data_IF_540279124808
#
_entry.id   IF_540279124808
#
_cell.length_a   1.000
_cell.length_b   1.000
_cell.length_c   1.000
_cell.angle_alpha   90.00
_cell.angle_beta   90.00
_cell.angle_gamma   90.00
#
_symmetry.space_group_name_H-M   'P 1'
#
loop_
_entity.id
_entity.type
_entity.pdbx_description
1 polymer ?
#
# COMPACT_ATOMS: atom_id res chain seq x y z
N UNK A 1 9.07 -3.78 -4.04
CA UNK A 1 10.09 -4.06 -5.33
C UNK A 1 9.14 -3.89 -6.75
N UNK A 2 8.57 -4.42 -7.01
CA UNK A 2 7.44 -4.62 -8.21
C UNK A 2 6.55 -2.89 -8.72
N UNK A 3 6.37 -2.23 -7.57
CA UNK A 3 5.41 -0.80 -7.30
C UNK A 3 6.63 -0.07 -7.85
N UNK A 4 8.16 -0.26 -7.33
CA UNK A 4 9.13 0.67 -7.87
C UNK A 4 9.81 0.19 -9.23
N UNK A 5 9.26 -0.58 -9.63
CA UNK A 5 10.14 -1.48 -10.72
C UNK A 5 8.81 -0.42 -12.32
N UNK A 6 7.59 -0.60 -11.66
CA UNK A 6 6.59 -0.29 -12.77
C UNK A 6 6.47 1.14 -12.66
N UNK A 7 6.55 2.04 -11.49
CA UNK A 7 7.09 3.62 -11.44
C UNK A 7 8.40 3.95 -12.64
N UNK A 8 9.22 3.27 -12.45
CA UNK A 8 10.34 3.61 -13.08
C UNK A 8 10.80 3.17 -14.64
N UNK A 9 9.26 2.56 -14.89
CA UNK A 9 8.73 1.88 -16.40
C UNK A 9 10.27 0.87 -16.50
N UNK A 10 11.01 -0.01 -15.66
CA UNK A 10 12.01 -0.73 -15.48
C UNK A 10 11.10 -1.97 -16.69
N UNK A 11 11.93 -2.54 -17.37
CA UNK A 11 11.37 -3.51 -18.44
C UNK A 11 11.80 -4.81 -17.78
N UNK A 12 11.76 -5.84 -17.40
CA UNK A 12 12.09 -7.21 -16.76
C UNK A 12 12.00 -8.37 -18.03
N UNK A 13 12.95 -8.82 -17.99
CA UNK A 13 13.47 -9.84 -19.36
C UNK A 13 12.61 -10.91 -19.17
N UNK A 14 11.72 -11.48 -18.14
CA UNK A 14 10.83 -11.98 -18.30
C UNK A 14 9.41 -11.58 -17.66
N UNK A 15 8.28 -12.34 -17.54
CA UNK A 15 7.15 -11.86 -16.83
C UNK A 15 7.36 -11.93 -15.35
N UNK A 16 6.98 -11.51 -14.56
CA UNK A 16 6.61 -10.99 -13.19
C UNK A 16 5.51 -11.77 -12.91
N UNK A 17 5.06 -12.01 -11.43
CA UNK A 17 3.74 -12.68 -10.99
C UNK A 17 2.77 -11.94 -11.27
N UNK A 18 2.42 -10.51 -11.72
CA UNK A 18 1.83 -9.26 -11.78
C UNK A 18 1.54 -9.21 -13.32
N UNK A 19 2.57 -9.40 -14.18
CA UNK A 19 2.22 -9.16 -15.69
C UNK A 19 1.57 -10.78 -15.94
N UNK A 20 2.24 -11.94 -15.18
CA UNK A 20 1.02 -12.88 -15.55
C UNK A 20 -0.25 -12.76 -15.42
N UNK A 21 -0.48 -12.50 -14.26
CA UNK A 21 -1.87 -12.12 -13.37
C UNK A 21 -2.81 -11.68 -14.68
N UNK A 22 -1.91 -10.13 -14.85
CA UNK A 22 -2.62 -9.53 -16.00
C UNK A 22 -2.64 -10.38 -17.43
N UNK A 23 -1.84 -10.66 -17.57
CA UNK A 23 -1.82 -11.69 -19.08
C UNK A 23 -3.16 -12.52 -19.02
N UNK A 24 -3.50 -13.12 -18.21
CA UNK A 24 -4.40 -14.37 -17.27
C UNK A 24 -6.17 -13.10 -17.62
N UNK A 25 -5.80 -12.53 -17.05
CA UNK A 25 -7.20 -11.30 -17.16
C UNK A 25 -7.33 -11.09 -18.68
N UNK A 26 -6.73 -11.06 -19.30
CA UNK A 26 -6.61 -10.62 -20.73
C UNK A 26 -7.49 -11.81 -21.10
N UNK A 27 -6.59 -13.28 -21.05
CA UNK A 27 -6.87 -14.27 -22.27
C UNK A 27 -8.39 -15.10 -21.74
N UNK A 28 -8.36 -14.39 -20.46
CA UNK A 28 -9.78 -15.11 -20.00
C UNK A 28 -11.14 -14.09 -20.11
N UNK A 29 -10.72 -12.65 -21.01
CA UNK A 29 -12.15 -11.51 -21.54
C UNK A 29 -12.03 -10.92 -19.79
N UNK A 30 -11.41 -10.76 -19.02
CA UNK A 30 -11.43 -10.29 -17.84
C UNK A 30 -10.88 -8.86 -17.54
N UNK A 31 -11.31 -7.73 -17.54
CA UNK A 31 -11.34 -6.35 -17.51
C UNK A 31 -10.85 -5.94 -15.99
N UNK A 32 -9.63 -5.75 -15.53
CA UNK A 32 -9.43 -4.77 -14.41
C UNK A 32 -9.14 -3.30 -14.73
N UNK A 33 -10.77 -2.94 -13.69
CA UNK A 33 -11.14 -1.67 -13.63
C UNK A 33 -10.64 -0.50 -12.91
N UNK A 34 -10.51 -0.95 -11.49
CA UNK A 34 -9.92 -0.31 -10.32
C UNK A 34 -9.40 -1.05 -9.75
N UNK A 35 -8.54 -0.50 -8.40
CA UNK A 35 -7.88 -0.75 -6.99
C UNK A 35 -8.79 0.24 -6.42
N UNK A 36 -9.70 -0.31 -4.95
CA UNK A 36 -10.22 0.53 -4.34
C UNK A 36 -9.02 0.11 -2.90
N UNK A 37 -9.00 0.45 -2.01
CA UNK A 37 -8.76 0.43 -0.75
C UNK A 37 -9.74 0.77 0.28
N UNK A 38 -10.37 -0.15 0.86
CA UNK A 38 -11.39 0.34 2.02
C UNK A 38 -11.23 -0.16 3.20
N UNK A 39 -10.03 -0.50 3.69
CA UNK A 39 -10.20 -0.99 5.47
C UNK A 39 -8.88 -0.69 5.71
N UNK A 40 -8.43 -0.55 6.99
CA UNK A 40 -7.29 -0.74 7.59
C UNK A 40 -7.19 -0.94 9.05
N UNK A 41 -6.88 -2.26 9.50
CA UNK A 41 -6.96 -3.12 10.54
C UNK A 41 -5.19 -3.41 11.17
N UNK A 42 -4.71 -2.66 12.16
CA UNK A 42 -3.64 -2.58 12.93
C UNK A 42 -2.27 -2.13 11.77
N UNK A 43 -2.69 -1.31 10.99
CA UNK A 43 -1.34 -0.92 10.13
C UNK A 43 -1.58 -1.65 8.92
N UNK A 44 -2.30 -2.52 8.67
CA UNK A 44 -2.46 -3.38 7.55
C UNK A 44 -3.75 -2.83 6.61
N UNK A 45 -3.00 -2.88 5.34
CA UNK A 45 -4.35 -1.84 4.25
C UNK A 45 -5.23 -3.19 3.77
N UNK A 46 -6.35 -2.90 3.51
CA UNK A 46 -6.95 -4.17 2.61
C UNK A 46 -7.45 -3.62 1.14
N UNK A 47 -7.49 -4.19 -0.16
CA UNK A 47 -8.12 -3.77 -0.98
C UNK A 47 -8.61 -4.62 -1.74
N UNK A 48 -9.71 -4.32 -2.78
CA UNK A 48 -10.14 -4.84 -3.62
C UNK A 48 -9.68 -4.74 -4.94
N UNK A 49 -8.92 -5.60 -5.78
CA UNK A 49 -8.89 -5.54 -7.26
C UNK A 49 -9.98 -5.55 -7.89
N UNK A 50 -11.14 -4.77 -8.44
CA UNK A 50 -12.08 -4.45 -8.82
C UNK A 50 -12.08 -4.89 -10.80
N UNK A 51 -13.08 -6.30 -10.58
CA UNK A 51 -12.60 -7.03 -11.79
C UNK A 51 -14.17 -6.64 -12.93
N UNK A 52 -13.83 -6.95 -14.07
CA UNK A 52 -15.17 -7.20 -14.49
C UNK A 52 -15.36 -7.98 -15.73
N UNK A 53 -16.26 -8.79 -15.90
CA UNK A 53 -16.16 -9.75 -16.77
C UNK A 53 -17.85 -10.16 -17.87
N UNK A 54 -18.13 -9.84 -18.74
CA UNK A 54 -19.11 -10.07 -19.23
C UNK A 54 -20.50 -9.24 -18.82
N UNK A 55 -19.89 -7.95 -18.31
CA UNK A 55 -20.98 -6.75 -17.48
C UNK A 55 -21.04 -7.34 -16.06
N UNK A 56 -20.76 -8.19 -15.31
CA UNK A 56 -20.29 -8.48 -14.19
C UNK A 56 -19.04 -8.23 -13.14
N UNK A 57 -19.45 -7.42 -12.36
CA UNK A 57 -18.64 -6.81 -11.39
C UNK A 57 -18.24 -7.76 -10.11
N UNK A 58 -16.79 -7.94 -9.93
CA UNK A 58 -16.38 -8.50 -8.88
C UNK A 58 -15.29 -8.20 -8.33
N UNK A 59 -15.45 -7.98 -6.95
CA UNK A 59 -14.36 -7.69 -5.95
C UNK A 59 -13.32 -8.25 -5.50
N UNK A 60 -12.02 -8.53 -6.23
CA UNK A 60 -11.17 -9.21 -5.58
C UNK A 60 -10.33 -9.30 -4.42
N UNK A 61 -10.32 -10.07 -3.41
CA UNK A 61 -9.50 -9.05 -1.99
C UNK A 61 -8.19 -9.55 -2.60
N UNK A 62 -7.26 -8.42 -1.94
CA UNK A 62 -6.00 -8.55 -2.28
C UNK A 62 -5.36 -7.54 -1.31
N UNK A 63 -3.54 -8.03 -1.19
CA UNK A 63 -3.22 -7.33 -0.49
C UNK A 63 -3.07 -5.59 -1.30
N UNK A 64 -2.72 -4.74 -0.79
CA UNK A 64 -2.63 -3.84 -1.10
C UNK A 64 -1.46 -3.29 -2.10
N UNK A 65 -0.10 -4.05 -1.64
CA UNK A 65 1.16 -3.98 -2.49
C UNK A 65 0.95 -4.45 -3.79
N UNK A 66 0.36 -5.82 -4.10
CA UNK A 66 -0.02 -6.20 -5.29
C UNK A 66 -1.17 -5.68 -5.93
N UNK A 67 -2.55 -5.36 -5.47
CA UNK A 67 -3.13 -4.84 -6.03
C UNK A 67 -2.75 -3.13 -6.30
N UNK A 68 -1.76 -2.50 -6.06
CA UNK A 68 -1.16 -1.66 -6.78
C UNK A 68 -0.40 -1.68 -7.54
N UNK A 69 0.43 -2.68 -7.57
CA UNK A 69 1.27 -3.55 -8.53
C UNK A 69 0.62 -3.94 -9.96
N UNK A 70 -0.41 -4.29 -9.67
CA UNK A 70 -1.44 -4.49 -10.82
C UNK A 70 -1.92 -3.54 -11.52
N UNK A 71 -2.53 -2.02 -10.42
CA UNK A 71 -3.05 -1.14 -10.81
C UNK A 71 -1.97 -0.05 -12.26
N UNK A 72 -0.78 -0.01 -11.44
CA UNK A 72 0.17 0.82 -12.01
C UNK A 72 0.63 0.07 -13.63
N UNK A 73 1.02 -1.36 -12.95
CA UNK A 73 1.19 -2.18 -14.42
C UNK A 73 -0.18 -2.23 -15.47
N UNK A 74 -1.41 -1.95 -14.91
CA UNK A 74 -2.58 -2.26 -16.01
C UNK A 74 -2.90 -0.31 -16.12
N UNK A 75 -2.11 0.46 -15.31
CA UNK A 75 -2.81 2.19 -15.85
C UNK A 75 -4.15 2.10 -15.20
N UNK A 76 -4.87 1.38 -14.27
CA UNK A 76 -6.12 1.61 -13.86
C UNK A 76 -5.98 2.71 -12.82
N UNK A 77 -7.21 3.11 -12.65
CA UNK A 77 -7.33 4.13 -11.16
C UNK A 77 -7.39 3.18 -10.40
N UNK A 78 -6.63 3.94 -9.06
CA UNK A 78 -6.68 3.79 -7.54
C UNK A 78 -7.51 4.31 -6.32
N UNK A 79 -8.16 3.98 -5.85
CA UNK A 79 -9.03 4.49 -5.11
C UNK A 79 -8.94 4.22 -3.65
N UNK A 80 -9.28 5.12 -2.95
CA UNK A 80 -9.63 5.16 -1.22
C UNK A 80 -10.65 5.27 -0.90
N UNK A 81 -11.28 4.85 0.10
CA UNK A 81 -12.57 4.62 0.72
C UNK A 81 -12.35 6.09 1.44
N UNK A 82 -13.17 7.66 1.55
CA UNK A 82 -13.07 9.07 1.88
C UNK A 82 -12.58 9.19 3.42
N UNK A 83 -13.48 8.41 4.23
CA UNK A 83 -13.99 7.84 5.22
C UNK A 83 -12.50 7.27 6.18
N UNK A 84 -12.20 6.61 5.55
CA UNK A 84 -10.51 5.66 5.46
C UNK A 84 -9.52 6.82 5.55
N UNK A 85 -9.43 7.71 4.60
CA UNK A 85 -8.32 9.25 4.00
C UNK A 85 -8.36 9.80 5.20
N UNK A 86 -9.74 10.49 5.81
CA UNK A 86 -10.10 11.32 6.50
C UNK A 86 -9.70 11.01 7.93
N UNK A 87 -9.81 9.87 8.37
CA UNK A 87 -9.63 8.87 9.75
C UNK A 87 -8.11 8.34 9.69
N UNK A 88 -7.59 8.21 8.69
CA UNK A 88 -6.25 7.71 8.72
C UNK A 88 -5.03 8.30 8.51
N UNK A 89 -5.42 9.46 7.67
CA UNK A 89 -4.52 10.52 6.73
C UNK A 89 -4.67 11.84 6.99
N UNK A 90 -3.35 12.43 7.49
CA UNK A 90 -3.27 13.88 7.87
C UNK A 90 -3.53 14.65 6.41
N UNK A 91 -4.07 15.81 6.41
CA UNK A 91 -3.74 16.42 5.45
C UNK A 91 -3.25 17.93 5.69
N UNK A 92 -1.78 17.78 4.84
CA UNK A 92 -0.77 18.63 4.89
C UNK A 92 -1.50 19.94 4.54
N UNK A 93 -1.34 21.01 5.55
CA UNK A 93 -1.90 22.27 5.46
C UNK A 93 -0.98 22.94 4.29
N UNK A 94 -0.46 22.42 3.39
CA UNK A 94 0.50 23.39 2.86
C UNK A 94 0.65 23.13 1.36
N UNK A 95 0.07 21.77 1.21
CA UNK A 95 0.57 20.94 -0.44
C UNK A 95 -0.57 20.51 -0.58
N UNK A 96 -1.55 20.04 -0.22
CA UNK A 96 -2.79 18.83 -0.55
C UNK A 96 -2.42 17.70 -0.66
N UNK A 97 -1.28 17.26 -0.17
CA UNK A 97 -0.61 15.96 -0.30
C UNK A 97 -1.49 15.37 1.45
N UNK A 98 -1.48 13.73 1.49
CA UNK A 98 -2.06 13.65 2.49
C UNK A 98 -0.56 12.82 3.55
N UNK A 99 -0.09 12.85 4.44
CA UNK A 99 0.88 11.93 5.06
C UNK A 99 -0.20 10.77 5.95
N UNK A 100 0.41 9.75 6.18
CA UNK A 100 -0.24 8.87 7.58
C UNK A 100 0.53 9.29 8.58
N UNK A 101 -0.42 9.14 9.58
CA UNK A 101 0.13 9.30 10.66
C UNK A 101 0.97 7.83 11.03
N UNK A 102 2.00 8.56 12.33
CA UNK A 102 2.79 6.94 12.61
C UNK A 102 1.76 5.86 13.39
N UNK A 103 1.10 6.29 13.73
CA UNK A 103 0.53 5.24 14.34
C UNK A 103 -0.22 4.47 13.65
N UNK A 104 -0.46 4.13 12.28
CA UNK A 104 -1.31 3.27 11.29
C UNK A 104 0.05 2.95 10.38
N UNK A 105 1.07 3.58 10.59
CA UNK A 105 2.22 2.10 9.86
C UNK A 105 2.41 1.05 10.43
N UNK A 106 2.67 -0.12 9.63
CA UNK A 106 3.50 -1.09 10.02
C UNK A 106 4.85 -0.81 11.03
N UNK A 107 5.26 -1.81 11.47
CA UNK A 107 6.81 -1.62 11.87
C UNK A 107 7.82 -1.70 11.15
N UNK A 108 7.65 -2.62 9.80
CA UNK A 108 8.49 -2.09 8.53
C UNK A 108 8.49 -0.76 8.48
N UNK A 109 7.82 -0.46 8.09
CA UNK A 109 7.77 1.01 7.62
C UNK A 109 8.53 1.66 8.57
N UNK A 110 7.68 1.98 9.80
CA UNK A 110 8.27 3.26 10.89
C UNK A 110 10.17 2.57 11.09
N UNK A 111 10.44 1.29 10.71
CA UNK A 111 12.29 1.33 11.14
C UNK A 111 13.10 1.56 9.57
N UNK A 112 11.85 1.53 8.40
CA UNK A 112 12.57 2.65 7.26
C UNK A 112 12.61 4.19 7.12
N UNK A 113 11.38 4.57 7.78
CA UNK A 113 11.18 5.87 8.35
C UNK A 113 12.63 6.27 9.28
N UNK A 114 12.45 5.44 10.56
CA UNK A 114 13.75 5.61 11.63
C UNK A 114 15.12 5.88 10.95
N UNK A 115 15.56 5.08 10.09
CA UNK A 115 16.78 4.65 9.34
C UNK A 115 17.12 6.51 8.53
N UNK A 116 15.92 6.99 7.93
CA UNK A 116 15.81 8.21 7.38
C UNK A 116 15.83 9.35 8.55
N UNK A 117 15.42 8.91 9.24
CA UNK A 117 15.34 10.21 10.69
C UNK A 117 16.51 10.47 11.16
N UNK A 118 17.46 9.16 11.11
CA UNK A 118 19.06 9.38 11.52
C UNK A 118 19.72 9.49 10.43
N UNK A 119 19.71 9.24 9.48
CA UNK A 119 20.24 9.56 8.05
C UNK A 119 20.06 11.36 7.79
N UNK A 120 19.66 12.14 8.58
CA UNK A 120 18.88 13.07 8.31
C UNK A 120 18.82 13.93 9.70
N UNK A 121 19.56 13.19 10.72
CA UNK A 121 19.75 13.85 12.11
C UNK A 121 18.74 14.36 12.77
N UNK A 122 17.62 13.98 12.73
CA UNK A 122 16.35 14.48 13.40
C UNK A 122 16.66 13.36 14.20
N UNK A 123 17.35 13.73 15.39
CA UNK A 123 17.25 12.78 16.93
C UNK A 123 15.83 12.97 17.50
N UNK A 124 15.07 13.56 17.33
CA UNK A 124 14.28 13.94 18.11
C UNK A 124 12.95 12.89 17.87
N UNK A 125 12.68 13.01 15.91
CA UNK A 125 11.91 11.75 15.47
C UNK A 125 12.50 10.56 15.63
N UNK A 126 13.91 10.52 15.48
CA UNK A 126 14.30 8.70 15.53
C UNK A 126 14.00 8.26 16.81
N UNK A 127 14.22 8.91 18.09
CA UNK A 127 14.06 8.80 19.31
C UNK A 127 12.01 8.37 19.46
N UNK A 128 11.53 9.08 18.90
CA UNK A 128 10.06 8.93 19.12
C UNK A 128 9.42 7.58 18.33
N UNK A 129 10.47 7.60 17.31
CA UNK A 129 10.01 6.09 15.95
C UNK A 129 10.35 4.88 17.23
N UNK A 130 11.91 5.22 17.46
CA UNK A 130 12.06 3.95 18.09
C UNK A 130 11.06 3.49 19.31
N UNK A 131 10.82 4.40 20.07
CA UNK A 131 9.49 4.44 21.28
C UNK A 131 8.41 3.62 21.04
N UNK A 132 7.98 4.19 20.00
CA UNK A 132 6.85 3.25 19.27
C UNK A 132 6.89 1.89 18.41
N UNK A 133 8.35 1.41 18.01
CA UNK A 133 8.65 0.25 17.10
C UNK A 133 8.44 -0.58 18.76
N UNK A 134 9.42 -0.41 19.74
CA UNK A 134 9.71 -0.66 21.07
C UNK A 134 8.17 -1.00 21.51
N UNK A 135 6.84 -0.27 22.06
CA UNK A 135 6.20 -0.85 22.75
C UNK A 135 4.95 -1.71 21.63
N UNK A 136 5.17 -1.14 20.63
CA UNK A 136 4.41 -2.43 19.37
C UNK A 136 5.06 -4.03 19.54
N UNK A 137 6.28 -4.22 19.88
CA UNK A 137 7.33 -5.38 19.55
C UNK A 137 6.91 -5.83 21.02
N UNK A 138 7.08 -5.17 22.31
CA UNK A 138 6.18 -5.45 23.89
C UNK A 138 4.78 -6.22 23.66
N UNK A 139 4.11 -5.68 23.27
CA UNK A 139 2.31 -5.84 22.80
C UNK A 139 2.47 -7.23 21.95
N UNK A 140 3.02 -7.34 20.92
CA UNK A 140 2.87 -8.59 20.07
C UNK A 140 4.00 -9.66 20.80
N UNK A 141 4.48 -9.67 21.94
CA UNK A 141 5.10 -10.86 22.78
C UNK A 141 4.52 -10.67 23.97
N UNK A 142 3.76 -10.39 24.19
CA UNK A 142 2.80 -10.12 25.58
C UNK A 142 1.47 -11.24 24.74
N UNK A 143 1.04 -11.47 23.82
CA UNK A 143 -0.22 -11.93 23.07
C UNK A 143 -0.12 -13.81 22.92
N UNK A 144 1.32 -13.84 23.01
CA UNK A 144 2.06 -15.47 23.28
C UNK A 144 1.75 -16.10 24.27
#
# INVERSE_FOLDING_TARGET
QAIAMYLREVATERPMLHDLLAGMADAFAIHIREVLIHKVKAGVFYSYLVCEQYGQTVNVDARTSDALAIALHRHCPIYIDEELLNTQCMRDEGGGAYSMPITVMNTEVLRGVLQTAIEREDYELAAHLRDIIREREEEKNSEF
#
